data_IF_366437582212
#
_entry.id   IF_366437582212
#
_cell.length_a   1.000
_cell.length_b   1.000
_cell.length_c   1.000
_cell.angle_alpha   90.00
_cell.angle_beta   90.00
_cell.angle_gamma   90.00
#
_symmetry.space_group_name_H-M   'P 1'
#
loop_
_entity.id
_entity.type
_entity.pdbx_description
1 polymer ?
#
# COMPACT_ATOMS: atom_id res chain seq x y z
N UNK A 1 16.88 12.22 0.25
CA UNK A 1 15.80 13.52 0.95
C UNK A 1 14.71 12.28 -0.23
N UNK A 2 13.73 12.04 1.03
CA UNK A 2 12.57 11.05 0.41
C UNK A 2 11.10 11.81 0.32
N UNK A 3 10.30 11.46 -0.69
CA UNK A 3 9.32 12.05 -1.19
C UNK A 3 7.70 12.19 -0.33
N UNK A 4 7.97 11.17 0.76
CA UNK A 4 7.44 11.07 2.09
C UNK A 4 6.02 10.34 1.31
N UNK A 5 4.32 10.27 1.01
CA UNK A 5 3.63 9.41 0.41
C UNK A 5 2.29 10.26 -0.05
N UNK A 6 2.55 11.64 0.37
CA UNK A 6 1.33 12.50 -0.34
C UNK A 6 0.76 12.43 -1.50
N UNK A 7 1.77 12.51 -2.39
CA UNK A 7 1.82 12.23 -3.81
C UNK A 7 1.13 11.57 -4.37
N UNK A 8 1.35 9.89 -3.57
CA UNK A 8 -0.09 9.24 -4.17
C UNK A 8 -1.24 10.04 -4.28
N UNK A 9 -1.58 10.55 -3.58
CA UNK A 9 -2.88 11.43 -3.50
C UNK A 9 -2.87 11.93 -5.08
N UNK A 10 -1.62 12.23 -5.64
CA UNK A 10 -1.80 12.42 -7.21
C UNK A 10 -1.93 11.76 -8.17
N UNK A 11 -1.04 10.59 -7.83
CA UNK A 11 -1.41 8.78 -8.57
C UNK A 11 -2.72 8.55 -8.08
N UNK A 12 -3.32 8.76 -7.32
CA UNK A 12 -4.78 7.67 -7.31
C UNK A 12 -5.96 8.65 -7.87
N UNK A 13 -5.43 10.47 -8.52
CA UNK A 13 -6.48 10.84 -8.88
C UNK A 13 -6.37 10.99 -10.73
N UNK A 14 -4.95 11.21 -10.93
CA UNK A 14 -4.97 11.12 -12.37
C UNK A 14 -4.39 9.47 -12.96
N UNK A 15 -4.05 9.24 -14.35
CA UNK A 15 -3.29 7.93 -15.07
C UNK A 15 -2.58 7.06 -14.43
N UNK A 16 -2.74 7.03 -13.36
CA UNK A 16 -1.78 6.18 -12.43
C UNK A 16 -3.14 5.04 -11.41
N UNK A 17 -4.62 4.56 -10.98
CA UNK A 17 -4.85 4.89 -10.59
C UNK A 17 -4.90 3.18 -9.67
N UNK A 18 -3.96 2.45 -9.98
CA UNK A 18 -3.97 1.39 -9.72
C UNK A 18 -2.32 0.76 -8.82
N UNK A 19 -2.12 1.90 -7.93
CA UNK A 19 -1.02 1.94 -7.06
C UNK A 19 -1.29 1.68 -5.99
N UNK A 20 -1.29 -0.12 -5.41
CA UNK A 20 -1.23 -0.52 -4.31
C UNK A 20 0.26 -0.57 -3.26
N UNK A 21 0.12 -0.43 -2.22
CA UNK A 21 1.48 0.23 -1.17
C UNK A 21 1.12 -0.67 -0.54
N UNK A 22 1.80 -1.70 -0.13
CA UNK A 22 1.87 -2.07 1.30
C UNK A 22 3.43 -1.55 2.78
N UNK A 23 3.63 -1.27 3.21
CA UNK A 23 4.78 -1.26 3.80
C UNK A 23 4.67 -1.93 4.88
N UNK A 24 5.88 -2.24 5.23
CA UNK A 24 6.19 -3.95 6.65
C UNK A 24 7.41 -2.90 7.58
N UNK A 25 7.44 -3.23 8.87
CA UNK A 25 8.42 -3.36 9.73
C UNK A 25 8.56 -4.05 10.47
N UNK A 26 9.83 -3.66 10.53
CA UNK A 26 10.55 -5.31 11.22
C UNK A 26 10.92 -6.65 10.21
N UNK A 27 10.85 -6.26 9.20
CA UNK A 27 10.97 -7.82 7.97
C UNK A 27 11.75 -6.63 6.99
N UNK A 28 12.68 -7.82 6.18
CA UNK A 28 12.93 -7.29 4.82
C UNK A 28 12.37 -7.21 3.86
N UNK A 29 12.45 -6.65 2.87
CA UNK A 29 11.68 -6.64 1.36
C UNK A 29 11.34 -7.34 0.58
N UNK A 30 12.72 -8.29 0.69
CA UNK A 30 12.52 -9.69 0.37
C UNK A 30 11.72 -11.01 1.01
N UNK A 31 11.63 -10.59 2.20
CA UNK A 31 10.79 -11.39 3.29
C UNK A 31 9.59 -11.01 3.11
N UNK A 32 8.86 -9.71 2.96
CA UNK A 32 7.88 -8.80 2.59
C UNK A 32 7.20 -9.79 1.57
N UNK A 33 7.83 -9.87 0.44
CA UNK A 33 7.26 -9.75 -1.07
C UNK A 33 6.75 -11.57 -0.95
N UNK A 34 8.06 -12.34 0.04
CA UNK A 34 7.35 -13.84 0.26
C UNK A 34 6.35 -14.00 1.31
N UNK A 35 6.07 -12.81 2.09
CA UNK A 35 4.59 -13.28 2.69
C UNK A 35 3.55 -12.42 1.54
N UNK A 36 3.84 -11.80 0.63
CA UNK A 36 3.04 -11.38 -0.10
C UNK A 36 3.04 -12.92 -1.20
N UNK A 37 3.14 -13.90 -0.78
CA UNK A 37 2.84 -14.85 -1.60
C UNK A 37 4.32 -15.17 -2.94
N UNK A 38 5.19 -14.57 -3.29
CA UNK A 38 6.30 -15.20 -3.95
C UNK A 38 7.01 -16.12 -3.08
N UNK A 39 7.69 -17.12 -4.20
CA UNK A 39 8.31 -17.83 -4.05
C UNK A 39 9.86 -17.45 -3.47
N UNK A 40 10.69 -18.21 -2.06
CA UNK A 40 11.45 -17.38 -1.89
C UNK A 40 12.82 -17.91 -3.18
N UNK A 41 13.68 -16.92 -2.99
CA UNK A 41 14.69 -16.75 -3.94
C UNK A 41 14.40 -15.88 -5.48
N UNK A 42 12.93 -15.97 -5.39
CA UNK A 42 12.34 -15.97 -6.87
C UNK A 42 12.37 -14.32 -6.95
N UNK A 43 13.06 -13.86 -7.10
CA UNK A 43 13.65 -12.45 -7.81
C UNK A 43 13.53 -12.04 -8.74
N UNK A 44 12.63 -11.36 -9.75
CA UNK A 44 13.10 -10.59 -10.89
C UNK A 44 13.76 -9.51 -10.54
N UNK A 45 15.10 -9.24 -12.03
CA UNK A 45 16.10 -8.11 -11.89
C UNK A 45 15.13 -6.92 -11.64
N UNK A 46 15.86 -5.83 -11.37
CA UNK A 46 15.35 -4.73 -11.54
C UNK A 46 14.16 -4.36 -12.88
N UNK A 47 13.12 -3.90 -12.46
CA UNK A 47 11.58 -3.87 -13.59
C UNK A 47 11.37 -2.61 -13.23
N UNK A 48 11.01 -1.43 -14.40
CA UNK A 48 10.17 -0.65 -14.69
C UNK A 48 8.81 -1.01 -14.27
N UNK A 49 7.85 0.39 -13.57
CA UNK A 49 6.52 -0.05 -13.92
C UNK A 49 5.80 -0.56 -14.70
N UNK A 50 5.87 0.02 -16.12
CA UNK A 50 5.07 -0.58 -17.14
C UNK A 50 6.10 -1.86 -17.53
N UNK A 51 7.08 -2.49 -17.04
CA UNK A 51 7.69 -4.26 -17.50
C UNK A 51 6.56 -4.97 -16.58
N UNK A 52 6.45 -4.36 -15.00
CA UNK A 52 5.73 -5.05 -14.09
C UNK A 52 4.27 -5.31 -14.91
N UNK A 53 3.34 -3.86 -15.06
CA UNK A 53 2.32 -3.88 -15.06
C UNK A 53 1.90 -5.04 -16.82
N UNK A 54 2.58 -5.28 -17.47
CA UNK A 54 3.16 -5.85 -18.82
C UNK A 54 3.07 -7.58 -18.40
N UNK A 55 3.97 -7.77 -17.26
CA UNK A 55 3.49 -8.99 -17.03
C UNK A 55 2.43 -9.38 -16.15
N UNK A 56 2.12 -8.24 -15.32
CA UNK A 56 0.45 -9.00 -14.95
C UNK A 56 -0.45 -8.75 -15.73
N UNK A 57 -0.45 -8.27 -16.77
CA UNK A 57 -1.38 -8.17 -17.76
C UNK A 57 -1.52 -9.10 -19.00
N UNK A 58 -0.68 -10.15 -19.13
CA UNK A 58 -0.57 -11.72 -20.09
C UNK A 58 -1.34 -12.40 -20.57
N UNK A 59 -1.28 -12.87 -21.60
CA UNK A 59 -2.41 -13.83 -22.32
C UNK A 59 -2.84 -15.16 -21.57
N UNK A 60 -1.45 -15.67 -20.73
CA UNK A 60 -1.20 -16.88 -20.35
C UNK A 60 -1.61 -17.14 -18.88
N UNK A 61 -1.94 -16.10 -17.97
CA UNK A 61 -2.27 -16.16 -16.65
C UNK A 61 -1.87 -14.97 -16.37
N UNK A 62 -2.90 -14.30 -15.74
CA UNK A 62 -2.57 -12.88 -14.78
C UNK A 62 -1.78 -13.20 -13.53
N UNK A 63 -0.04 -13.55 -13.52
CA UNK A 63 0.09 -12.85 -12.71
C UNK A 63 0.00 -11.90 -11.73
N UNK A 64 0.78 -11.34 -10.47
CA UNK A 64 0.67 -10.17 -9.76
C UNK A 64 2.33 -9.72 -10.03
N UNK A 65 2.59 -9.04 -9.90
CA UNK A 65 4.32 -8.13 -9.53
C UNK A 65 4.14 -7.26 -8.85
N UNK A 66 4.98 -7.26 -7.66
CA UNK A 66 5.20 -6.48 -6.78
C UNK A 66 6.87 -5.84 -7.20
N UNK A 67 6.80 -4.48 -7.50
CA UNK A 67 8.55 -4.40 -7.24
C UNK A 67 8.40 -3.67 -5.47
N UNK A 68 9.74 -3.61 -5.12
CA UNK A 68 9.59 -3.70 -3.76
C UNK A 68 11.12 -3.28 -3.65
N UNK A 69 10.71 -2.54 -2.60
CA UNK A 69 12.80 -2.06 -1.51
C UNK A 69 12.33 -1.68 -0.40
N UNK A 70 12.89 -0.33 0.08
CA UNK A 70 13.14 -0.15 1.80
C UNK A 70 13.19 1.37 1.73
N UNK A 71 12.18 1.97 2.79
CA UNK A 71 12.81 3.35 3.10
C UNK A 71 12.17 4.10 4.20
N UNK A 72 13.01 4.68 4.76
CA UNK A 72 12.50 5.13 6.42
C UNK A 72 12.48 4.11 7.24
N UNK A 73 12.94 2.87 7.37
CA UNK A 73 12.77 1.78 8.06
C UNK A 73 11.86 0.68 7.54
N UNK A 74 11.12 1.20 6.74
CA UNK A 74 10.10 0.03 6.22
C UNK A 74 10.44 -0.12 4.91
N UNK A 75 10.30 -1.54 4.89
CA UNK A 75 10.13 -2.09 3.56
C UNK A 75 8.71 -2.07 3.17
N UNK A 76 8.71 -1.94 1.82
CA UNK A 76 7.48 -1.53 0.46
C UNK A 76 7.42 -2.68 -0.70
N UNK A 77 6.01 -2.88 -0.47
CA UNK A 77 6.00 -3.53 -2.24
C UNK A 77 4.95 -2.81 -2.54
N UNK A 78 5.02 -2.57 -4.23
CA UNK A 78 4.06 -1.97 -5.10
C UNK A 78 3.67 -2.98 -5.78
N UNK A 79 2.29 -2.95 -5.90
CA UNK A 79 1.60 -3.62 -6.96
C UNK A 79 0.57 -2.54 -7.94
N UNK A 80 0.59 -3.02 -9.07
CA UNK A 80 -0.26 -2.48 -10.52
C UNK A 80 -1.11 -3.14 -10.68
N UNK A 81 -2.48 -2.39 -11.52
CA UNK A 81 -3.60 -2.97 -11.90
C UNK A 81 -4.44 -3.36 -11.27
N UNK A 82 -5.27 -4.64 -11.70
CA UNK A 82 -6.35 -5.43 -11.12
C UNK A 82 -5.92 -6.00 -9.86
N UNK A 83 -6.80 -5.81 -8.75
CA UNK A 83 -6.68 -6.45 -7.12
C UNK A 83 -5.57 -7.37 -7.21
N UNK A 84 -4.45 -6.96 -6.01
CA UNK A 84 -3.77 -7.86 -5.53
C UNK A 84 -3.65 -8.31 -4.28
N UNK A 85 -2.19 -9.47 -4.38
CA UNK A 85 -2.96 -10.19 -2.77
C UNK A 85 -2.58 -9.29 -1.47
N UNK A 86 -1.89 -8.21 -1.75
CA UNK A 86 -2.46 -7.05 -1.14
C UNK A 86 -3.91 -6.31 -0.83
N UNK A 87 -4.75 -6.52 -1.66
CA UNK A 87 -5.89 -6.00 -1.06
C UNK A 87 -6.61 -6.78 0.05
N UNK A 88 -6.34 -8.27 -0.25
CA UNK A 88 -6.91 -9.39 0.73
C UNK A 88 -6.03 -9.46 2.27
N UNK A 89 -7.26 -8.94 3.09
CA UNK A 89 -6.90 -8.92 4.33
C UNK A 89 -6.32 -9.66 5.28
N UNK A 90 -4.40 -10.03 4.71
CA UNK A 90 -3.57 -11.38 5.18
C UNK A 90 -3.07 -10.57 6.63
N UNK A 91 -3.37 -10.60 7.75
CA UNK A 91 -2.91 -10.38 8.86
C UNK A 91 -1.78 -11.21 9.31
N UNK A 92 -1.62 -12.36 8.83
CA UNK A 92 -0.47 -13.19 8.52
C UNK A 92 0.68 -12.88 7.83
N UNK A 93 0.55 -12.06 7.33
CA UNK A 93 1.57 -10.68 6.69
C UNK A 93 2.44 -10.17 8.02
N UNK A 94 1.34 -9.77 8.67
CA UNK A 94 2.16 -9.07 10.07
C UNK A 94 2.38 -9.80 11.02
N UNK A 95 3.04 -11.43 10.71
CA UNK A 95 3.15 -12.91 11.59
C UNK A 95 4.48 -11.63 12.29
N UNK A 96 4.87 -12.69 14.28
CA UNK A 96 6.18 -12.52 14.76
C UNK A 96 6.76 -11.03 15.09
N UNK A 97 5.40 -10.11 15.30
CA UNK A 97 6.12 -8.57 15.77
C UNK A 97 6.02 -7.61 14.48
N UNK A 98 5.87 -8.22 13.30
CA UNK A 98 5.99 -7.54 12.12
C UNK A 98 4.54 -5.93 12.20
N UNK A 99 4.94 -5.04 11.92
CA UNK A 99 3.72 -3.94 11.68
C UNK A 99 3.49 -3.93 10.16
N UNK A 100 2.38 -3.86 9.68
CA UNK A 100 1.60 -3.68 8.54
C UNK A 100 0.91 -2.85 8.01
N UNK A 101 0.86 -1.94 7.19
CA UNK A 101 0.11 -1.14 6.76
C UNK A 101 -0.09 -0.99 5.19
N UNK A 102 -1.55 -0.95 4.48
CA UNK A 102 -1.61 -1.19 3.44
C UNK A 102 -2.81 -0.02 2.84
N UNK A 103 -2.36 0.42 1.81
CA UNK A 103 -3.22 1.47 1.53
C UNK A 103 -3.43 1.14 -0.31
N UNK A 104 -5.09 0.99 0.10
CA UNK A 104 -6.03 0.48 -1.44
C UNK A 104 -6.39 1.46 -1.81
N UNK A 105 -6.16 2.18 -3.26
CA UNK A 105 -7.34 3.11 -4.49
C UNK A 105 -8.49 2.79 -4.78
N UNK A 106 -8.32 1.24 -4.40
CA UNK A 106 -9.98 1.34 -4.86
C UNK A 106 -10.78 1.56 -5.96
N UNK A 107 -10.22 1.22 -7.25
CA UNK A 107 -10.69 2.26 -8.32
C UNK A 107 -12.39 1.71 -8.63
N UNK A 108 -12.25 0.27 -8.70
CA UNK A 108 -13.59 -0.23 -8.80
C UNK A 108 -14.66 -0.35 -7.78
N UNK A 109 -14.44 -0.15 -6.64
CA UNK A 109 -15.30 -0.14 -5.30
C UNK A 109 -14.70 0.66 -4.65
N UNK A 110 -14.97 1.98 -4.52
CA UNK A 110 -14.39 2.99 -3.20
C UNK A 110 -14.97 2.59 -1.82
N UNK A 111 -14.80 2.79 -1.05
CA UNK A 111 -13.89 3.97 -0.81
C UNK A 111 -12.35 3.49 -0.83
N UNK A 112 -11.27 4.48 -0.80
CA UNK A 112 -9.75 4.25 -0.72
C UNK A 112 -9.75 3.58 0.33
N UNK A 113 -8.86 2.80 1.28
CA UNK A 113 -8.82 2.19 2.48
C UNK A 113 -7.58 1.76 3.08
N UNK A 114 -7.21 2.44 4.13
CA UNK A 114 -6.10 2.34 4.78
C UNK A 114 -6.09 1.03 5.76
N UNK A 115 -5.65 -0.16 5.88
CA UNK A 115 -5.42 -1.07 6.96
C UNK A 115 -4.01 -1.05 7.36
N UNK A 116 -4.47 -1.65 9.09
CA UNK A 116 -3.58 -1.41 9.94
C UNK A 116 -3.24 -3.09 10.27
N UNK A 117 -2.38 -3.61 10.33
CA UNK A 117 -2.11 -5.50 11.01
C UNK A 117 -0.84 -5.34 11.84
N UNK A 118 -1.04 -5.89 12.91
CA UNK A 118 0.17 -6.18 13.62
C UNK A 118 -0.05 -7.55 14.48
N UNK A 119 1.40 -8.24 14.18
CA UNK A 119 1.88 -9.53 14.86
C UNK A 119 0.81 -10.54 14.33
N UNK A 120 0.39 -11.20 13.16
CA UNK A 120 -0.63 -11.49 12.75
C UNK A 120 -2.24 -11.33 13.10
N UNK A 121 -2.74 -10.03 13.42
CA UNK A 121 -3.67 -9.68 13.39
C UNK A 121 -4.04 -8.46 12.84
N UNK A 122 -5.74 -8.18 12.33
CA UNK A 122 -5.63 -7.10 12.16
C UNK A 122 -6.09 -5.71 12.92
N UNK A 123 -5.56 -4.87 13.50
CA UNK A 123 -5.51 -3.81 14.37
C UNK A 123 -6.87 -3.12 13.95
N UNK A 124 -6.77 -2.53 12.51
CA UNK A 124 -8.60 -1.94 12.08
C UNK A 124 -7.98 -1.43 10.87
N UNK A 125 -9.49 -1.21 9.97
CA UNK A 125 -9.17 -0.05 8.74
C UNK A 125 -10.15 0.81 8.78
N UNK A 126 -9.61 1.76 7.80
CA UNK A 126 -10.63 3.12 7.18
C UNK A 126 -10.84 3.11 6.14
N UNK A 127 -11.87 3.75 5.70
CA UNK A 127 -11.82 4.73 4.45
C UNK A 127 -10.74 6.42 4.56
N UNK A 128 -9.80 6.46 3.71
CA UNK A 128 -9.03 7.51 3.15
C UNK A 128 -10.31 8.64 3.13
N UNK A 129 -10.28 9.36 4.05
CA UNK A 129 -10.96 10.51 4.27
C UNK A 129 -11.60 10.62 5.47
N UNK A 130 -11.93 9.28 5.76
CA UNK A 130 -12.91 8.93 7.39
C UNK A 130 -12.30 8.84 8.40
N UNK A 131 -12.48 9.48 9.87
CA UNK A 131 -12.45 9.09 11.01
C UNK A 131 -11.80 7.82 11.34
N UNK A 132 -10.80 7.73 11.71
CA UNK A 132 -10.41 6.16 12.30
C UNK A 132 -11.50 5.27 13.34
N UNK A 133 -11.71 4.07 13.09
CA UNK A 133 -12.33 3.55 14.62
C UNK A 133 -11.55 3.66 15.81
N UNK A 134 -12.18 3.19 16.67
CA UNK A 134 -11.82 3.03 18.26
C UNK A 134 -10.36 2.87 18.41
N UNK A 135 -10.32 1.26 17.56
CA UNK A 135 -8.73 0.37 17.71
C UNK A 135 -7.31 1.03 16.90
N UNK A 136 -8.37 1.92 15.92
CA UNK A 136 -7.07 2.95 15.55
C UNK A 136 -7.05 4.12 15.94
N UNK A 137 -7.53 4.83 17.01
CA UNK A 137 -8.28 5.61 18.02
C UNK A 137 -6.66 6.58 18.31
N UNK A 138 -5.55 5.67 18.28
CA UNK A 138 -3.79 6.30 18.48
C UNK A 138 -3.75 7.73 17.14
N UNK A 139 -4.32 7.42 15.78
CA UNK A 139 -4.10 8.39 14.92
C UNK A 139 -5.04 9.58 14.96
N UNK A 140 -6.00 9.84 16.01
CA UNK A 140 -6.73 10.50 16.28
C UNK A 140 -5.72 11.86 16.49
N UNK A 141 -4.58 11.82 17.10
CA UNK A 141 -4.17 13.34 17.39
C UNK A 141 -3.63 14.12 16.00
N UNK A 142 -2.63 12.70 15.12
CA UNK A 142 -2.07 13.77 14.04
C UNK A 142 -3.63 13.73 13.14
N UNK A 143 -4.64 13.39 13.14
CA UNK A 143 -5.59 13.35 12.14
C UNK A 143 -6.38 15.17 12.53
N UNK A 144 -6.68 15.42 13.56
CA UNK A 144 -6.58 16.48 14.48
C UNK A 144 -5.71 17.41 13.90
N UNK A 145 -4.33 17.28 13.71
CA UNK A 145 -3.07 18.36 13.08
C UNK A 145 -3.31 18.49 11.89
N UNK A 146 -4.11 17.45 10.94
CA UNK A 146 -4.24 17.45 9.56
C UNK A 146 -5.45 18.59 9.31
N UNK A 147 -6.52 18.80 10.05
CA UNK A 147 -7.32 19.30 10.07
C UNK A 147 -8.76 18.39 9.61
N UNK A 148 -8.78 17.01 9.93
CA UNK A 148 -9.81 16.00 9.66
C UNK A 148 -10.80 15.89 10.46
N UNK A 149 -10.87 16.32 11.68
CA UNK A 149 -11.51 16.11 12.75
C UNK A 149 -12.15 17.51 12.75
N UNK A 150 -12.43 18.34 12.05
CA UNK A 150 -13.14 20.08 12.04
C UNK A 150 -14.30 19.75 11.26
N UNK A 151 -15.54 19.73 11.81
CA UNK A 151 -16.78 20.12 11.36
C UNK A 151 -17.26 20.93 10.27
N UNK A 152 -16.44 22.21 10.16
CA UNK A 152 -16.49 23.21 9.07
C UNK A 152 -15.38 23.41 7.90
N UNK A 153 -15.03 22.07 7.68
CA UNK A 153 -13.89 21.82 6.75
C UNK A 153 -14.35 22.15 5.72
N UNK A 154 -14.05 22.92 4.52
CA UNK A 154 -14.68 23.46 2.95
C UNK A 154 -14.72 22.41 2.01
N UNK A 155 -15.65 22.53 1.12
CA UNK A 155 -15.63 21.23 -0.02
C UNK A 155 -14.90 21.26 -0.22
N UNK A 156 -13.23 22.33 -0.65
CA UNK A 156 -12.16 22.59 -1.15
C UNK A 156 -10.92 21.43 -0.51
N UNK A 157 -11.43 21.07 1.21
CA UNK A 157 -10.39 20.25 1.35
C UNK A 157 -10.11 19.08 0.75
N UNK A 158 -8.75 18.77 0.75
CA UNK A 158 -8.25 17.51 0.00
C UNK A 158 -8.14 16.66 1.45
N UNK A 159 -9.16 16.25 1.69
CA UNK A 159 -9.37 14.91 2.83
C UNK A 159 -8.44 14.10 2.71
N UNK A 160 -8.18 13.40 1.36
CA UNK A 160 -7.12 11.86 0.91
C UNK A 160 -5.84 12.49 0.97
N UNK A 161 -5.29 13.57 0.44
CA UNK A 161 -4.18 14.24 0.85
C UNK A 161 -3.64 14.60 2.62
N UNK A 162 -4.74 15.50 3.06
CA UNK A 162 -4.55 15.03 4.21
C UNK A 162 -4.24 13.98 5.22
N UNK A 163 -5.18 12.80 5.22
CA UNK A 163 -5.03 11.48 5.54
C UNK A 163 -3.87 10.60 5.33
N UNK A 164 -3.31 10.65 4.06
CA UNK A 164 -2.12 10.47 3.50
C UNK A 164 -0.59 11.30 4.68
N UNK A 165 -1.02 12.54 4.77
CA UNK A 165 0.32 13.04 5.59
C UNK A 165 -0.37 12.89 7.30
N UNK A 166 -1.50 12.71 7.50
CA UNK A 166 -1.57 11.94 9.03
C UNK A 166 -0.93 10.67 9.13
N UNK A 167 -1.57 9.65 8.34
CA UNK A 167 -0.45 8.37 7.91
C UNK A 167 0.76 8.31 7.80
N UNK A 168 1.07 9.20 7.55
CA UNK A 168 2.83 9.57 6.80
C UNK A 168 3.65 10.04 8.24
N UNK A 169 2.83 11.11 8.84
CA UNK A 169 3.48 11.63 9.92
C UNK A 169 3.52 10.66 11.56
N UNK A 170 2.44 10.07 11.74
CA UNK A 170 2.43 9.23 12.96
C UNK A 170 3.27 7.96 12.42
N UNK A 171 3.48 7.08 11.22
CA UNK A 171 3.97 6.25 11.35
C UNK A 171 6.23 6.66 10.70
N UNK A 172 5.27 7.48 10.41
CA UNK A 172 7.32 8.08 9.82
C UNK A 172 7.42 7.54 8.26
N UNK A 173 5.99 7.08 7.33
CA UNK A 173 6.68 7.02 5.90
C UNK A 173 6.90 7.26 5.07
N UNK A 174 7.83 6.96 4.02
CA UNK A 174 7.91 7.49 3.20
C UNK A 174 8.12 6.47 1.73
N UNK A 175 7.90 6.81 0.47
CA UNK A 175 8.05 6.08 -0.43
C UNK A 175 8.34 7.55 -1.96
N UNK A 176 9.83 6.57 -2.07
CA UNK A 176 10.81 7.20 -3.23
C UNK A 176 10.01 7.55 -4.94
N UNK A 177 8.92 9.06 -4.86
CA UNK A 177 7.98 8.86 -5.89
C UNK A 177 8.59 8.76 -7.26
N UNK A 178 9.65 9.40 -7.47
CA UNK A 178 10.49 8.84 -8.54
C UNK A 178 10.97 7.28 -9.23
N UNK A 179 11.13 6.82 -8.16
CA UNK A 179 11.81 5.15 -8.18
C UNK A 179 10.48 4.46 -8.30
N UNK A 180 9.40 4.67 -7.77
CA UNK A 180 8.32 4.01 -7.90
C UNK A 180 7.62 4.66 -9.47
N UNK A 181 7.45 5.56 -10.49
CA UNK A 181 7.00 5.95 -11.13
C UNK A 181 7.61 5.68 -12.36
N UNK A 182 8.97 5.50 -12.42
CA UNK A 182 9.74 6.07 -13.59
C UNK A 182 11.16 4.95 -13.33
N UNK A 183 11.38 4.68 -12.04
CA UNK A 183 12.88 3.92 -11.68
C UNK A 183 12.46 2.02 -12.17
N UNK A 184 13.77 2.03 -11.92
CA UNK A 184 14.00 0.25 -12.32
C UNK A 184 14.11 -0.33 -10.61
N UNK A 185 13.25 -1.27 -9.85
CA UNK A 185 13.21 -1.71 -9.20
C UNK A 185 13.29 -2.98 -8.83
N UNK A 186 13.72 -3.77 -7.71
CA UNK A 186 13.88 -5.30 -7.70
C UNK A 186 12.13 -5.80 -7.59
N UNK A 187 11.83 -6.85 -8.48
CA UNK A 187 10.43 -7.43 -8.55
C UNK A 187 10.11 -8.53 -8.35
N UNK A 188 9.41 -9.20 -7.69
CA UNK A 188 8.30 -10.75 -7.56
C UNK A 188 7.21 -10.96 -7.72
N UNK A 189 7.14 -12.35 -8.33
CA UNK A 189 5.73 -12.99 -8.71
C UNK A 189 4.60 -13.18 -7.25
N UNK A 190 3.93 -12.16 -6.55
CA UNK A 190 3.47 -12.12 -5.76
C UNK A 190 1.82 -13.36 -5.75
N UNK A 191 1.01 -13.52 -6.72
CA UNK A 191 0.03 -14.51 -7.70
C UNK A 191 0.76 -15.14 -8.81
N UNK A 192 0.57 -16.01 -8.71
CA UNK A 192 0.80 -16.73 -10.22
C UNK A 192 -0.56 -16.81 -11.08
N UNK A 193 -1.63 -16.88 -10.32
CA UNK A 193 -2.93 -16.90 -11.10
C UNK A 193 -4.18 -15.83 -9.95
N UNK A 194 -4.77 -15.07 -10.34
CA UNK A 194 -5.70 -14.15 -9.47
C UNK A 194 -6.56 -15.27 -8.70
N UNK A 195 -6.33 -14.68 -7.43
CA UNK A 195 -7.60 -15.92 -6.46
C UNK A 195 -8.77 -16.19 -7.09
N UNK A 196 -9.52 -17.42 -7.27
CA UNK A 196 -10.28 -17.98 -7.49
C UNK A 196 -12.23 -17.31 -6.80
N UNK A 197 -11.64 -16.57 -5.95
CA UNK A 197 -12.90 -16.14 -5.04
C UNK A 197 -12.31 -14.90 -4.26
N UNK A 198 -13.13 -13.60 -4.62
CA UNK A 198 -12.37 -12.47 -3.93
C UNK A 198 -12.39 -12.27 -2.34
N UNK A 199 -12.95 -13.12 -1.57
CA UNK A 199 -13.69 -13.40 -0.46
C UNK A 199 -14.40 -12.48 0.13
N UNK A 200 -16.13 -13.05 0.46
CA UNK A 200 -17.01 -12.34 1.05
C UNK A 200 -16.62 -11.52 2.39
#
# INVERSE_FOLDING_TARGET
MSDGITWLADAWRGDAPGLFVTFARGISPGDLVVRLGARPGDVLGPITSAEAERLTFNDRESARVARFGECAGWSYAVEQGWPSKAWWAHPDVSAGGVEVLHLTPKPDDPPRECWYYRDGQTVGRFGIGDTPDEAMGFLLPAFGEAGLLDDDVSEEFDSLRATLAAVQQHFGLSLPRREILTGRLPAAVTAAVPPDNLGD
#
